data_IF_667880035982
#
_entry.id   IF_667880035982
#
_cell.length_a   1.000
_cell.length_b   1.000
_cell.length_c   1.000
_cell.angle_alpha   90.00
_cell.angle_beta   90.00
_cell.angle_gamma   90.00
#
_symmetry.space_group_name_H-M   'P 1'
#
loop_
_entity.id
_entity.type
_entity.pdbx_description
1 polymer ?
#
# COMPACT_ATOMS: atom_id res chain seq x y z
N UNK A 1 2.02 -9.30 -2.29
CA UNK A 1 2.86 -8.78 -3.43
C UNK A 1 4.28 -8.56 -2.89
N UNK A 2 4.54 -8.61 -3.46
CA UNK A 2 6.69 -8.19 -2.83
C UNK A 2 6.74 -6.89 -2.39
N UNK A 3 6.71 -6.59 -1.46
CA UNK A 3 7.56 -5.32 -1.38
C UNK A 3 8.76 -4.02 -1.89
N UNK A 4 9.57 -4.99 -2.41
CA UNK A 4 10.70 -4.68 -3.23
C UNK A 4 9.70 -4.53 -5.14
N UNK A 5 8.86 -5.03 -5.26
CA UNK A 5 8.35 -4.21 -6.24
C UNK A 5 7.23 -3.18 -6.22
N UNK A 6 7.07 -2.69 -5.33
CA UNK A 6 6.38 -1.82 -4.93
C UNK A 6 7.01 -0.13 -5.63
N UNK A 7 6.11 0.56 -6.58
CA UNK A 7 6.43 1.29 -7.49
C UNK A 7 5.93 3.14 -7.03
N UNK A 8 6.80 4.25 -6.70
CA UNK A 8 6.19 4.92 -6.47
C UNK A 8 5.13 5.83 -7.26
N UNK A 9 3.90 6.36 -6.94
CA UNK A 9 3.08 6.45 -7.54
C UNK A 9 2.15 5.72 -8.36
N UNK A 10 2.39 4.77 -8.08
CA UNK A 10 1.50 3.48 -8.77
C UNK A 10 0.02 3.01 -7.69
N UNK A 11 -0.72 2.89 -8.64
CA UNK A 11 -1.60 2.40 -7.62
C UNK A 11 -2.04 1.28 -6.97
N UNK A 12 -2.86 0.62 -6.02
CA UNK A 12 -2.19 -0.97 -5.38
C UNK A 12 -3.86 -1.42 -4.56
N UNK A 13 -4.00 -2.56 -4.48
CA UNK A 13 -5.07 -2.70 -4.16
C UNK A 13 -5.10 -3.19 -2.66
N UNK A 14 -5.46 -2.31 -1.57
CA UNK A 14 -5.55 -2.98 -0.22
C UNK A 14 -6.46 -3.35 0.38
N UNK A 15 -6.42 -4.74 0.93
CA UNK A 15 -7.32 -5.40 1.35
C UNK A 15 -7.36 -5.34 3.12
N UNK A 16 -8.53 -4.86 3.48
CA UNK A 16 -8.40 -4.50 4.94
C UNK A 16 -8.85 -5.88 5.77
N UNK A 17 -8.59 -5.61 7.52
CA UNK A 17 -8.62 -6.82 8.27
C UNK A 17 -10.54 -7.53 7.95
N UNK A 18 -11.48 -6.13 7.17
CA UNK A 18 -12.95 -6.89 6.91
C UNK A 18 -12.84 -7.26 5.81
N UNK A 19 -12.28 -7.40 4.46
CA UNK A 19 -12.03 -7.70 3.42
C UNK A 19 -12.56 -7.14 2.43
N UNK A 20 -12.78 -5.91 2.94
CA UNK A 20 -13.39 -4.75 2.02
C UNK A 20 -11.48 -4.78 1.24
N UNK A 21 -11.46 -4.68 -0.31
CA UNK A 21 -10.56 -3.99 -0.90
C UNK A 21 -11.06 -2.19 -1.27
N UNK A 22 -9.46 -1.32 -1.06
CA UNK A 22 -9.45 -0.24 -1.10
C UNK A 22 -8.64 0.19 -2.09
N UNK A 23 -8.63 1.40 -3.53
CA UNK A 23 -7.41 1.53 -3.73
C UNK A 23 -6.51 2.27 -2.97
N UNK A 24 -5.03 1.99 -3.24
CA UNK A 24 -4.12 2.94 -2.38
C UNK A 24 -3.25 3.34 -3.50
N UNK A 25 -2.30 4.99 -2.88
CA UNK A 25 -1.20 4.93 -4.15
C UNK A 25 0.31 4.62 -3.42
N UNK A 26 1.12 3.87 -3.54
CA UNK A 26 2.40 3.77 -2.93
C UNK A 26 2.83 4.89 -3.38
N UNK A 27 3.43 6.03 -2.10
CA UNK A 27 3.49 7.67 -2.14
C UNK A 27 5.01 7.82 -1.92
N UNK A 28 5.73 6.92 -1.01
CA UNK A 28 6.18 7.16 -0.01
C UNK A 28 7.32 5.50 0.66
N UNK A 29 8.75 6.07 1.04
CA UNK A 29 9.18 4.60 1.81
C UNK A 29 9.76 5.68 3.00
N UNK A 30 9.74 4.57 4.36
CA UNK A 30 9.85 5.22 5.43
C UNK A 30 11.36 4.75 5.69
N UNK A 31 12.24 5.75 6.42
CA UNK A 31 13.97 5.57 6.34
C UNK A 31 13.94 3.71 7.34
N UNK A 32 12.91 3.50 7.96
CA UNK A 32 12.56 2.26 8.78
C UNK A 32 12.13 1.40 8.56
N UNK A 33 12.05 1.16 6.39
CA UNK A 33 11.31 0.01 6.19
C UNK A 33 10.38 0.01 5.97
N UNK A 34 9.23 1.07 6.45
CA UNK A 34 7.92 0.64 5.82
C UNK A 34 7.76 1.58 4.45
N UNK A 35 6.57 0.84 4.22
CA UNK A 35 5.84 1.60 2.85
C UNK A 35 4.47 2.41 3.34
N UNK A 36 4.69 3.90 2.61
CA UNK A 36 3.50 4.75 3.19
C UNK A 36 2.33 4.60 1.74
N UNK A 37 1.07 4.78 1.72
CA UNK A 37 0.31 4.53 1.17
C UNK A 37 -1.00 5.84 1.56
N UNK A 38 -1.17 6.37 0.52
CA UNK A 38 -2.62 7.23 0.34
C UNK A 38 -3.66 6.59 -0.24
N UNK A 39 -4.60 7.00 0.48
CA UNK A 39 -6.09 6.87 -0.30
C UNK A 39 -6.77 7.66 -1.61
N UNK A 40 -7.37 7.47 -2.49
CA UNK A 40 -7.62 8.38 -3.52
C UNK A 40 -7.83 9.98 -2.50
N UNK A 41 -7.48 10.81 -3.42
CA UNK A 41 -7.86 12.23 -3.15
C UNK A 41 -6.93 12.64 -1.58
N UNK A 42 -5.69 11.68 -1.45
CA UNK A 42 -5.03 11.88 -0.20
C UNK A 42 -5.73 11.95 1.62
N UNK A 43 -7.14 11.59 1.41
CA UNK A 43 -7.62 11.97 2.35
C UNK A 43 -7.33 10.78 3.58
N UNK A 44 -6.55 10.04 3.74
CA UNK A 44 -5.85 9.00 4.84
C UNK A 44 -4.48 8.45 4.25
N UNK A 45 -3.75 8.07 5.07
CA UNK A 45 -2.40 8.25 5.01
C UNK A 45 -2.19 6.51 6.02
N UNK A 46 -1.35 5.67 5.20
CA UNK A 46 -1.44 4.43 5.66
C UNK A 46 -0.28 3.80 5.86
N UNK A 47 0.41 3.61 6.65
CA UNK A 47 2.21 2.67 7.12
C UNK A 47 1.93 1.60 7.26
N UNK A 48 2.32 0.67 6.41
CA UNK A 48 2.47 -0.71 6.35
C UNK A 48 3.55 -1.42 6.22
N UNK A 49 4.03 -2.64 6.93
CA UNK A 49 4.98 -2.95 7.35
C UNK A 49 5.22 -4.27 5.95
N UNK A 50 6.62 -4.53 5.74
CA UNK A 50 6.67 -5.65 4.45
C UNK A 50 5.71 -6.76 4.77
N UNK A 51 5.55 -7.26 6.21
CA UNK A 51 4.48 -8.13 5.94
C UNK A 51 3.06 -7.64 5.59
N UNK A 52 2.39 -6.99 5.80
CA UNK A 52 1.00 -6.17 5.33
C UNK A 52 1.41 -6.24 3.94
N UNK A 53 2.51 -5.76 3.45
CA UNK A 53 2.31 -5.46 1.77
C UNK A 53 2.39 -7.02 1.20
N UNK A 54 3.08 -7.85 1.58
CA UNK A 54 2.74 -9.13 0.95
C UNK A 54 1.69 -9.99 0.94
N UNK A 55 1.05 -9.47 2.17
CA UNK A 55 0.03 -10.17 2.42
C UNK A 55 -1.41 -9.76 2.15
N UNK A 56 -1.82 -8.36 1.93
CA UNK A 56 -2.64 -7.53 1.81
C UNK A 56 -2.47 -6.67 0.80
N UNK A 57 -1.72 -6.29 -0.10
CA UNK A 57 -1.89 -5.59 -0.88
C UNK A 57 -1.16 -6.41 -2.43
N UNK A 58 -1.90 -5.88 -3.49
CA UNK A 58 -1.74 -6.22 -4.59
C UNK A 58 -2.13 -5.61 -5.99
N UNK A 59 -1.47 -5.76 -7.15
CA UNK A 59 -1.88 -5.00 -7.75
C UNK A 59 -2.65 -4.25 -8.43
N UNK A 60 -2.83 -3.02 -8.68
CA UNK A 60 -4.46 -2.32 -9.20
C UNK A 60 -4.53 -2.59 -10.58
N UNK A 61 -5.21 -3.96 -11.13
CA UNK A 61 -6.08 -4.00 -12.45
C UNK A 61 -7.12 -3.76 -13.01
#
# INVERSE_FOLDING_TARGET
MDANKLIIGMPYVYRTKKGKDMVVTFTDQTYDGRYVFHTRGWRYRFVFGPDTVRDRVRAYE
#
